data_IF_211676481006
#
_entry.id   IF_211676481006
#
_cell.length_a   1.000
_cell.length_b   1.000
_cell.length_c   1.000
_cell.angle_alpha   90.00
_cell.angle_beta   90.00
_cell.angle_gamma   90.00
#
_symmetry.space_group_name_H-M   'P 1'
#
loop_
_entity.id
_entity.type
_entity.pdbx_description
1 polymer ?
#
# COMPACT_ATOMS: atom_id res chain seq x y z
N UNK A 1 17.81 -0.98 0.23
CA UNK A 1 17.08 0.05 -0.49
C UNK A 1 17.15 0.29 -2.22
N UNK A 2 15.69 -0.85 -2.47
CA UNK A 2 15.97 -0.84 -4.03
C UNK A 2 15.19 0.56 -4.49
N UNK A 3 16.96 1.07 -4.93
CA UNK A 3 16.97 2.70 -5.67
C UNK A 3 16.20 2.28 -7.11
N UNK A 4 15.37 2.02 -7.46
CA UNK A 4 14.68 1.84 -8.88
C UNK A 4 15.31 3.32 -9.78
N UNK A 5 15.48 3.54 -11.18
CA UNK A 5 15.83 4.64 -12.08
C UNK A 5 14.45 5.65 -11.76
N UNK A 6 14.34 6.98 -11.57
CA UNK A 6 13.30 7.76 -11.57
C UNK A 6 12.25 7.29 -12.66
N UNK A 7 10.77 6.99 -12.74
CA UNK A 7 10.54 7.01 -14.27
C UNK A 7 10.42 8.39 -14.37
N UNK A 8 10.40 8.64 -16.15
CA UNK A 8 9.76 9.92 -16.41
C UNK A 8 8.27 10.22 -16.34
N UNK A 9 8.40 11.66 -16.31
CA UNK A 9 6.91 12.08 -16.35
C UNK A 9 5.70 11.47 -17.22
N UNK A 10 5.71 10.89 -18.50
CA UNK A 10 5.27 10.28 -19.87
C UNK A 10 5.04 8.54 -19.03
N UNK A 11 6.12 7.98 -18.52
CA UNK A 11 5.88 6.71 -18.14
C UNK A 11 5.37 6.46 -16.86
N UNK A 12 4.96 7.19 -16.01
CA UNK A 12 4.18 7.54 -15.06
C UNK A 12 2.50 7.25 -15.32
N UNK A 13 1.94 7.86 -16.50
CA UNK A 13 0.73 7.66 -16.78
C UNK A 13 0.73 6.62 -17.40
N UNK A 14 2.18 5.76 -18.11
CA UNK A 14 1.59 4.18 -19.17
C UNK A 14 1.85 3.41 -18.10
N UNK A 15 2.14 3.52 -16.78
CA UNK A 15 2.62 2.19 -15.93
C UNK A 15 1.28 2.24 -15.27
N UNK A 16 0.44 0.89 -15.78
CA UNK A 16 -0.74 0.44 -15.50
C UNK A 16 -0.08 -0.30 -14.15
N UNK A 17 0.76 -1.16 -14.12
CA UNK A 17 0.94 -2.42 -13.13
C UNK A 17 1.20 -1.87 -11.55
N UNK A 18 -0.04 -1.81 -11.03
CA UNK A 18 -0.27 -1.37 -9.66
C UNK A 18 -1.14 0.26 -8.99
N UNK A 19 -1.69 0.43 -11.03
CA UNK A 19 -2.29 1.68 -11.04
C UNK A 19 -3.60 1.33 -10.53
N UNK A 20 -4.36 3.04 -9.79
CA UNK A 20 -5.62 3.05 -9.80
C UNK A 20 -6.82 2.98 -11.04
N UNK A 21 -5.47 3.39 -12.06
CA UNK A 21 -6.48 3.84 -13.07
C UNK A 21 -7.42 2.75 -13.61
N UNK A 22 -7.14 1.65 -13.45
CA UNK A 22 -7.62 0.55 -14.51
C UNK A 22 -9.24 0.16 -13.40
N UNK A 23 -8.87 0.65 -12.16
CA UNK A 23 -10.22 0.84 -11.33
C UNK A 23 -11.39 1.53 -11.50
N UNK A 24 -10.69 2.52 -11.76
CA UNK A 24 -11.69 3.71 -11.54
C UNK A 24 -11.92 4.15 -13.46
N UNK A 25 -11.48 3.75 -14.22
CA UNK A 25 -11.65 3.92 -15.89
C UNK A 25 -13.26 3.27 -15.78
N UNK A 26 -13.73 2.15 -15.65
CA UNK A 26 -15.24 2.24 -15.85
C UNK A 26 -16.32 2.54 -15.65
N UNK A 27 -15.75 3.36 -14.65
CA UNK A 27 -16.90 4.67 -13.42
C UNK A 27 -16.58 5.67 -14.05
N UNK A 28 -15.19 6.12 -14.89
CA UNK A 28 -15.22 7.19 -15.74
C UNK A 28 -15.73 7.23 -17.19
N UNK A 29 -15.90 6.30 -17.94
CA UNK A 29 -16.64 5.91 -19.16
C UNK A 29 -18.01 5.69 -18.57
N UNK A 30 -18.35 5.04 -17.65
CA UNK A 30 -20.08 4.94 -17.12
C UNK A 30 -20.50 7.40 -16.51
N UNK A 31 -19.80 7.71 -16.03
CA UNK A 31 -19.93 8.99 -16.16
C UNK A 31 -19.92 9.77 -17.69
N UNK A 32 -19.56 9.30 -18.42
CA UNK A 32 -19.21 10.17 -19.35
C UNK A 32 -20.29 9.90 -20.63
N UNK A 33 -20.75 8.40 -20.42
CA UNK A 33 -21.68 7.82 -21.41
C UNK A 33 -23.55 7.88 -20.30
N UNK A 34 -23.36 8.90 -19.73
CA UNK A 34 -24.33 9.18 -18.97
C UNK A 34 -24.55 10.94 -19.12
N UNK A 35 -23.14 11.38 -18.98
CA UNK A 35 -23.58 12.70 -19.41
C UNK A 35 -23.73 13.22 -20.93
N UNK A 36 -23.13 12.07 -21.69
CA UNK A 36 -23.62 12.41 -23.10
C UNK A 36 -25.30 11.62 -23.27
N UNK A 37 -25.70 10.97 -22.64
CA UNK A 37 -26.99 10.42 -22.92
C UNK A 37 -27.90 11.16 -22.08
N UNK A 38 -27.87 12.08 -21.30
CA UNK A 38 -28.65 13.62 -20.86
C UNK A 38 -28.38 14.52 -21.57
N UNK A 39 -27.20 14.88 -22.37
CA UNK A 39 -26.80 15.99 -23.19
C UNK A 39 -27.68 15.32 -24.76
N UNK A 40 -27.82 14.26 -24.94
CA UNK A 40 -28.52 13.80 -26.46
C UNK A 40 -30.36 14.00 -26.20
N UNK A 41 -30.85 13.77 -24.86
CA UNK A 41 -32.09 13.82 -24.47
C UNK A 41 -32.46 15.56 -24.61
N UNK A 42 -31.59 16.25 -23.57
CA UNK A 42 -32.02 17.39 -23.36
C UNK A 42 -31.94 18.56 -24.87
N UNK A 43 -31.07 18.11 -25.77
CA UNK A 43 -30.65 18.48 -27.26
C UNK A 43 -32.25 18.28 -28.00
N UNK A 44 -32.53 16.87 -28.01
CA UNK A 44 -33.79 16.26 -28.60
C UNK A 44 -35.25 16.82 -28.35
N UNK A 45 -35.59 17.04 -26.85
CA UNK A 45 -36.76 17.52 -26.58
C UNK A 45 -36.97 18.99 -25.85
N UNK A 46 -35.50 19.82 -26.87
CA UNK A 46 -35.03 21.24 -26.49
C UNK A 46 -35.02 21.74 -24.82
N UNK A 47 -34.69 20.58 -23.44
CA UNK A 47 -35.25 21.22 -22.75
C UNK A 47 -33.62 22.32 -22.44
N UNK A 48 -34.31 23.30 -21.52
CA UNK A 48 -33.61 24.29 -21.18
C UNK A 48 -32.78 23.95 -19.88
N UNK A 49 -31.75 23.38 -19.76
CA UNK A 49 -30.57 23.56 -18.94
C UNK A 49 -30.36 24.42 -17.89
N UNK A 50 -30.58 26.14 -18.27
CA UNK A 50 -29.85 27.11 -17.71
C UNK A 50 -30.10 27.58 -16.25
N UNK A 51 -31.10 27.07 -15.91
CA UNK A 51 -31.56 27.31 -14.42
C UNK A 51 -30.73 26.49 -13.56
N UNK A 52 -30.25 25.33 -14.50
CA UNK A 52 -29.15 24.49 -13.05
C UNK A 52 -27.92 25.10 -12.56
N UNK A 53 -28.01 25.57 -11.33
CA UNK A 53 -26.74 26.28 -10.75
C UNK A 53 -25.86 25.35 -10.98
N UNK A 54 -23.86 25.60 -10.87
CA UNK A 54 -23.36 24.77 -10.69
C UNK A 54 -22.84 24.70 -9.54
N UNK A 55 -23.39 25.90 -8.34
CA UNK A 55 -22.94 26.40 -7.02
C UNK A 55 -22.89 25.60 -6.38
N UNK A 56 -23.46 24.16 -6.02
CA UNK A 56 -23.72 22.89 -4.76
C UNK A 56 -23.01 22.07 -5.30
N UNK A 57 -22.71 22.04 -6.27
CA UNK A 57 -21.63 21.31 -6.79
C UNK A 57 -20.13 21.75 -7.02
N UNK A 58 -20.13 22.83 -6.78
CA UNK A 58 -18.98 23.88 -5.95
C UNK A 58 -18.78 23.60 -4.78
N UNK A 59 -19.42 23.64 -4.25
CA UNK A 59 -19.37 23.67 -2.36
C UNK A 59 -18.81 21.83 -2.06
N UNK A 60 -19.64 21.01 -3.24
CA UNK A 60 -19.51 19.99 -2.70
C UNK A 60 -18.03 19.32 -3.15
N UNK A 61 -17.65 20.00 -4.06
CA UNK A 61 -16.03 19.49 -4.54
C UNK A 61 -15.33 20.16 -3.84
N UNK A 62 -15.74 21.71 -3.25
CA UNK A 62 -14.44 22.31 -1.71
C UNK A 62 -14.52 21.24 -0.76
N UNK A 63 -15.87 21.02 -0.37
CA UNK A 63 -15.75 19.67 0.92
C UNK A 63 -15.30 18.90 0.89
N UNK A 64 -15.19 17.77 0.10
CA UNK A 64 -14.50 16.80 -0.91
C UNK A 64 -13.26 17.18 -1.03
N UNK A 65 -12.29 17.96 -1.72
CA UNK A 65 -10.99 18.46 -2.07
C UNK A 65 -10.46 18.39 -0.10
N UNK A 66 -11.21 18.94 0.98
CA UNK A 66 -10.31 19.17 2.46
C UNK A 66 -10.34 18.03 2.51
N UNK A 67 -11.75 16.62 2.76
CA UNK A 67 -11.52 15.74 3.53
C UNK A 67 -10.66 15.45 2.80
N UNK A 68 -10.73 14.88 1.51
CA UNK A 68 -9.72 13.95 0.59
C UNK A 68 -7.97 14.65 0.81
N UNK A 69 -7.89 15.44 1.87
CA UNK A 69 -6.53 16.04 2.48
C UNK A 69 -6.66 15.35 3.40
N UNK A 70 -6.93 15.74 4.30
CA UNK A 70 -7.03 15.03 5.55
C UNK A 70 -6.98 13.58 5.96
N UNK A 71 -8.26 12.91 5.38
CA UNK A 71 -8.16 11.38 4.73
C UNK A 71 -6.70 10.87 4.18
N UNK A 72 -5.95 11.29 2.95
CA UNK A 72 -4.42 11.34 2.47
C UNK A 72 -3.72 11.15 3.13
N UNK A 73 -3.30 12.10 4.42
CA UNK A 73 -2.41 12.48 5.53
C UNK A 73 -2.54 11.30 6.33
N UNK A 74 -3.80 10.92 6.54
CA UNK A 74 -3.70 9.93 7.83
C UNK A 74 -3.31 8.46 7.27
N UNK A 75 -3.83 8.32 5.67
CA UNK A 75 -3.37 7.09 4.95
C UNK A 75 -1.61 7.25 4.85
N UNK A 76 -1.29 8.05 4.73
CA UNK A 76 0.11 8.16 4.57
C UNK A 76 0.96 7.61 5.27
N UNK A 77 0.52 8.79 6.46
CA UNK A 77 1.45 8.78 7.82
C UNK A 77 1.08 7.18 8.34
N UNK A 78 0.08 6.47 8.05
CA UNK A 78 -0.31 5.06 8.63
C UNK A 78 0.90 3.99 7.64
N UNK A 79 0.93 4.61 6.27
CA UNK A 79 1.62 3.78 5.58
C UNK A 79 3.05 4.02 6.12
N UNK A 80 3.53 5.32 6.30
CA UNK A 80 4.88 5.58 6.51
C UNK A 80 5.27 5.16 7.73
N UNK A 81 4.82 4.97 8.81
CA UNK A 81 4.77 4.29 10.50
C UNK A 81 4.91 2.99 10.22
N UNK A 82 4.45 2.07 9.20
CA UNK A 82 4.40 0.77 8.66
C UNK A 82 6.00 0.58 8.48
N UNK A 83 6.37 1.14 7.52
CA UNK A 83 7.82 1.29 6.66
C UNK A 83 8.68 1.75 7.64
N UNK A 84 8.46 2.73 9.33
CA UNK A 84 9.33 2.79 9.64
C UNK A 84 9.57 1.63 10.53
N UNK A 85 8.71 1.22 11.30
CA UNK A 85 8.68 0.07 11.91
C UNK A 85 9.20 -1.23 11.30
N UNK A 86 9.10 -2.05 10.21
CA UNK A 86 10.24 -3.06 9.45
C UNK A 86 11.56 -2.12 9.23
N UNK A 87 11.91 -1.05 9.27
CA UNK A 87 12.98 -0.52 9.41
C UNK A 87 13.63 -0.80 10.36
N UNK A 88 13.01 -0.20 11.74
CA UNK A 88 13.30 -0.64 13.32
C UNK A 88 13.78 -2.60 13.19
N UNK A 89 12.42 -3.03 12.38
CA UNK A 89 13.05 -4.29 12.66
C UNK A 89 14.39 -5.04 12.59
N UNK A 90 14.95 -4.44 11.39
CA UNK A 90 15.88 -4.73 10.31
C UNK A 90 17.38 -4.67 11.77
N UNK A 91 16.97 -3.06 11.66
CA UNK A 91 17.78 -2.55 12.90
C UNK A 91 18.50 -3.25 14.16
N UNK A 92 16.90 -3.58 14.39
CA UNK A 92 17.07 -4.32 16.06
C UNK A 92 17.96 -5.64 15.45
N UNK A 93 17.27 -6.45 14.37
CA UNK A 93 17.89 -7.61 14.19
C UNK A 93 19.58 -8.00 14.03
N UNK A 94 19.79 -6.50 13.38
CA UNK A 94 21.47 -6.26 13.33
C UNK A 94 21.99 -6.08 14.22
N UNK A 95 21.54 -5.13 15.57
CA UNK A 95 21.98 -4.75 16.99
C UNK A 95 21.94 -6.15 17.62
N UNK A 96 21.03 -7.18 17.74
CA UNK A 96 21.40 -8.26 18.05
C UNK A 96 22.14 -9.73 18.13
N UNK A 97 22.53 -9.61 16.24
CA UNK A 97 23.78 -10.09 15.74
C UNK A 97 24.91 -9.42 16.49
N UNK A 98 25.27 -8.50 16.51
CA UNK A 98 26.29 -7.53 17.05
C UNK A 98 26.92 -8.10 18.26
N UNK A 99 25.72 -7.74 18.94
CA UNK A 99 25.66 -8.07 20.70
C UNK A 99 26.13 -9.54 20.95
N UNK A 100 25.19 -10.01 20.22
CA UNK A 100 25.89 -11.83 20.30
C UNK A 100 27.15 -12.61 20.15
N UNK A 101 27.43 -11.58 18.81
CA UNK A 101 29.25 -11.96 18.88
C UNK A 101 29.70 -12.20 20.35
N UNK A 102 29.95 -11.05 21.31
CA UNK A 102 30.60 -10.75 22.39
C UNK A 102 29.35 -11.53 23.87
N UNK A 103 28.65 -11.58 23.40
CA UNK A 103 27.61 -12.30 24.56
C UNK A 103 27.73 -13.85 24.74
N UNK A 104 27.16 -14.85 23.36
CA UNK A 104 27.66 -15.78 23.39
C UNK A 104 29.36 -16.49 22.49
N UNK A 105 29.03 -17.41 23.66
CA UNK A 105 30.51 -18.14 22.92
C UNK A 105 30.17 -19.26 22.24
N UNK A 106 29.43 -19.91 21.72
CA UNK A 106 28.90 -20.86 21.45
C UNK A 106 28.33 -20.70 19.83
N UNK A 107 29.05 -20.94 19.17
CA UNK A 107 28.48 -20.18 17.87
C UNK A 107 27.24 -21.23 16.93
N UNK A 108 27.04 -21.99 17.54
CA UNK A 108 25.98 -23.21 17.50
C UNK A 108 24.44 -22.43 17.85
N UNK A 109 24.95 -22.15 19.30
CA UNK A 109 23.89 -21.59 19.95
C UNK A 109 23.19 -20.11 19.75
N UNK A 110 24.78 -19.55 19.11
CA UNK A 110 24.72 -17.72 18.52
C UNK A 110 23.84 -17.87 16.81
N UNK A 111 23.97 -18.91 16.16
CA UNK A 111 23.25 -19.07 14.71
C UNK A 111 22.25 -19.29 14.74
N UNK A 112 21.89 -20.55 16.07
CA UNK A 112 20.05 -20.96 16.29
C UNK A 112 19.28 -20.06 16.64
N UNK A 113 19.90 -19.01 17.82
CA UNK A 113 18.62 -17.53 18.06
C UNK A 113 18.81 -16.42 17.00
N UNK A 114 19.65 -16.44 15.91
CA UNK A 114 19.43 -15.54 14.63
C UNK A 114 18.74 -16.36 13.44
N UNK A 115 18.67 -17.90 13.51
CA UNK A 115 17.70 -18.44 12.67
C UNK A 115 16.15 -18.28 13.08
N UNK A 116 16.03 -17.92 14.52
CA UNK A 116 14.50 -17.58 15.31
C UNK A 116 14.70 -16.41 14.61
N UNK A 117 15.03 -15.68 15.42
CA UNK A 117 14.66 -13.87 14.58
C UNK A 117 14.33 -13.64 13.06
N UNK A 118 15.37 -14.52 12.06
CA UNK A 118 14.53 -14.58 10.53
C UNK A 118 13.16 -15.45 10.41
N UNK A 119 13.36 -16.49 11.87
CA UNK A 119 11.89 -17.15 11.17
C UNK A 119 10.73 -16.05 11.89
N UNK A 120 11.07 -15.65 13.03
CA UNK A 120 9.75 -14.44 13.35
C UNK A 120 9.66 -13.59 12.24
N UNK A 121 10.48 -12.95 11.30
CA UNK A 121 10.18 -11.89 9.58
C UNK A 121 9.28 -12.71 9.08
N UNK A 122 9.47 -13.84 8.84
CA UNK A 122 8.86 -14.81 7.96
C UNK A 122 7.06 -15.41 8.20
N UNK A 123 7.07 -15.39 10.24
CA UNK A 123 5.80 -15.46 10.55
C UNK A 123 5.22 -14.34 10.71
N UNK A 124 5.71 -13.28 11.08
CA UNK A 124 5.33 -11.61 11.21
C UNK A 124 4.86 -11.52 9.76
N UNK A 125 5.68 -11.79 8.87
CA UNK A 125 5.33 -11.04 7.40
C UNK A 125 3.50 -12.10 7.24
N UNK A 126 3.63 -13.37 7.45
CA UNK A 126 2.62 -14.71 7.09
C UNK A 126 1.38 -13.81 8.12
N UNK A 127 1.32 -13.42 9.08
CA UNK A 127 0.77 -13.05 10.29
C UNK A 127 -0.09 -11.39 9.41
N UNK A 128 0.45 -10.93 9.27
CA UNK A 128 0.48 -9.32 8.71
C UNK A 128 -0.36 -9.60 7.02
N UNK A 129 -0.16 -10.97 6.41
CA UNK A 129 -0.31 -10.52 5.10
C UNK A 129 -1.63 -12.13 5.09
N UNK A 130 -2.00 -12.51 6.49
CA UNK A 130 -3.04 -13.28 6.17
C UNK A 130 -2.74 -14.65 5.36
N UNK A 131 -1.22 -15.14 5.19
CA UNK A 131 -0.83 -16.09 4.14
C UNK A 131 0.17 -17.33 4.84
N UNK A 132 -0.12 -18.35 5.13
CA UNK A 132 0.90 -19.42 5.29
C UNK A 132 2.45 -19.09 5.01
N UNK A 133 3.06 -18.34 5.76
CA UNK A 133 4.61 -19.07 6.09
C UNK A 133 5.05 -19.54 6.07
N UNK A 134 4.71 -20.68 7.20
CA UNK A 134 5.31 -21.57 7.86
C UNK A 134 6.10 -22.66 6.87
N UNK A 135 6.49 -22.50 5.69
CA UNK A 135 6.75 -22.98 4.70
C UNK A 135 8.46 -22.42 4.76
N UNK A 136 8.15 -21.29 4.76
CA UNK A 136 9.34 -19.49 4.73
C UNK A 136 10.03 -19.64 5.88
N UNK A 137 9.48 -20.34 7.21
CA UNK A 137 10.38 -19.97 8.56
C UNK A 137 10.84 -21.47 8.49
N UNK A 138 9.92 -22.79 8.40
CA UNK A 138 10.64 -23.83 8.39
C UNK A 138 12.45 -23.85 7.98
N UNK A 139 12.66 -23.18 6.45
CA UNK A 139 13.71 -23.03 6.04
C UNK A 139 14.83 -22.54 7.36
N UNK A 140 14.35 -21.79 8.71
CA UNK A 140 15.41 -21.38 9.41
C UNK A 140 15.58 -22.03 10.68
N UNK A 141 14.22 -22.94 11.24
CA UNK A 141 14.38 -23.44 12.07
C UNK A 141 14.03 -24.92 12.26
N UNK A 142 13.78 -25.42 11.01
CA UNK A 142 13.53 -27.09 10.51
C UNK A 142 12.14 -26.81 11.80
N UNK A 143 11.94 -28.78 11.69
CA UNK A 143 10.61 -28.80 12.27
C UNK A 143 9.75 -28.59 13.63
N UNK A 144 10.53 -27.25 14.65
CA UNK A 144 10.21 -27.10 15.47
C UNK A 144 9.27 -25.75 15.22
N UNK A 145 8.72 -25.48 14.21
CA UNK A 145 7.49 -25.06 13.89
C UNK A 145 6.07 -25.40 14.11
N UNK A 146 6.05 -26.54 14.23
CA UNK A 146 4.94 -27.56 14.60
C UNK A 146 4.57 -27.54 16.31
N UNK A 147 5.35 -27.19 16.89
CA UNK A 147 5.30 -27.45 18.38
C UNK A 147 4.65 -26.28 18.97
#
# INVERSE_FOLDING_TARGET
MIVRPRPTFLQLFFIMRGSVVPRILPQIFGFALYSAAILLVARHFQLDLSALSIAPFGLVGVTLSIYLSFRNNAAYDRWWEARKLWGALVFEIRNLARATISLIGDRAEQRALLMEALAFCHLLRGQLRRIDSIKDARAFIGDEVDK
#
